data_IF_902835923106
#
_entry.id   IF_902835923106
#
_cell.length_a   1.000
_cell.length_b   1.000
_cell.length_c   1.000
_cell.angle_alpha   90.00
_cell.angle_beta   90.00
_cell.angle_gamma   90.00
#
_symmetry.space_group_name_H-M   'P 1'
#
loop_
_entity.id
_entity.type
_entity.pdbx_description
1 polymer ?
#
# COMPACT_ATOMS: atom_id res chain seq x y z
N UNK A 1 -8.44 -13.55 -25.78
CA UNK A 1 -8.44 -14.47 -24.39
C UNK A 1 -7.07 -13.69 -23.52
N UNK A 2 -7.39 -13.87 -22.11
CA UNK A 2 -6.11 -12.64 -21.90
C UNK A 2 -5.72 -13.99 -21.33
N UNK A 3 -4.16 -14.60 -22.06
CA UNK A 3 -3.28 -16.04 -21.70
C UNK A 3 -2.54 -15.46 -20.76
N UNK A 4 -1.92 -13.99 -20.27
CA UNK A 4 -1.03 -13.59 -19.30
C UNK A 4 -1.75 -13.92 -18.30
N UNK A 5 -0.30 -14.25 -17.22
CA UNK A 5 -1.08 -14.78 -15.65
C UNK A 5 -0.90 -13.51 -15.20
N UNK A 6 -1.67 -13.05 -14.56
CA UNK A 6 -1.90 -11.48 -14.02
C UNK A 6 -2.14 -11.69 -12.37
N UNK A 7 -2.08 -10.49 -11.77
CA UNK A 7 -2.11 -10.79 -10.07
C UNK A 7 -2.40 -9.62 -9.51
N UNK A 8 -3.61 -9.60 -9.02
CA UNK A 8 -4.14 -8.07 -8.46
C UNK A 8 -4.02 -8.67 -6.76
N UNK A 9 -3.54 -7.58 -6.42
CA UNK A 9 -3.79 -7.11 -4.55
C UNK A 9 -4.08 -5.86 -4.24
N UNK A 10 -5.25 -6.16 -3.49
CA UNK A 10 -6.37 -5.24 -3.13
C UNK A 10 -5.29 -5.38 -1.37
N UNK A 11 -5.01 -4.39 -1.14
CA UNK A 11 -4.07 -3.89 0.58
C UNK A 11 -5.44 -3.23 1.05
N UNK A 12 -5.75 -3.75 2.54
CA UNK A 12 -6.01 -3.15 3.56
C UNK A 12 -6.23 -3.58 4.71
N UNK A 13 -7.15 -3.96 5.74
CA UNK A 13 -6.88 -4.32 7.13
C UNK A 13 -6.72 -6.28 6.72
N UNK A 14 -7.61 -6.23 5.38
CA UNK A 14 -7.23 -7.37 5.08
C UNK A 14 -6.42 -7.33 3.35
N UNK A 15 -5.51 -8.36 3.10
CA UNK A 15 -5.37 -8.29 1.69
C UNK A 15 -6.10 -9.60 1.08
N UNK A 16 -6.39 -9.02 -0.22
CA UNK A 16 -7.35 -9.96 -0.79
C UNK A 16 -6.34 -10.11 -2.51
N UNK A 17 -6.07 -11.56 -2.58
CA UNK A 17 -5.44 -11.67 -3.60
C UNK A 17 -5.87 -12.44 -4.77
N UNK A 18 -5.78 -12.21 -6.24
CA UNK A 18 -6.47 -12.72 -7.29
C UNK A 18 -5.52 -13.06 -8.29
N UNK A 19 -5.17 -14.28 -8.52
CA UNK A 19 -4.56 -14.76 -10.08
C UNK A 19 -5.25 -15.38 -10.63
N UNK A 20 -4.95 -14.68 -12.00
CA UNK A 20 -5.74 -14.91 -13.40
C UNK A 20 -4.98 -15.17 -14.22
N UNK A 21 -5.05 -16.08 -15.07
CA UNK A 21 -4.55 -16.27 -16.53
C UNK A 21 -5.19 -18.15 -17.37
N UNK A 22 -5.13 -18.32 -18.38
CA UNK A 22 -5.06 -19.32 -18.78
C UNK A 22 -6.29 -20.25 -18.47
N UNK A 23 -7.65 -19.47 -18.61
CA UNK A 23 -8.83 -20.17 -18.05
C UNK A 23 -9.21 -20.61 -16.68
N UNK A 24 -8.18 -19.69 -16.10
CA UNK A 24 -8.36 -20.07 -14.07
C UNK A 24 -8.20 -18.68 -13.47
N UNK A 25 -8.77 -18.73 -12.69
CA UNK A 25 -8.68 -17.65 -11.51
C UNK A 25 -8.80 -18.56 -9.92
N UNK A 26 -8.10 -17.57 -9.03
CA UNK A 26 -7.71 -18.22 -7.81
C UNK A 26 -7.83 -16.91 -6.73
N UNK A 27 -8.35 -17.32 -6.13
CA UNK A 27 -8.53 -16.28 -4.49
C UNK A 27 -7.95 -16.86 -3.37
N UNK A 28 -7.20 -15.52 -2.34
CA UNK A 28 -6.30 -15.78 -1.62
C UNK A 28 -7.04 -14.55 -0.62
N UNK A 29 -7.48 -14.45 0.90
CA UNK A 29 -7.51 -13.32 1.99
C UNK A 29 -6.28 -13.82 3.02
N UNK A 30 -5.76 -12.79 3.16
CA UNK A 30 -4.51 -13.02 4.32
C UNK A 30 -5.08 -11.47 5.57
N UNK A 31 -5.20 -11.69 6.28
CA UNK A 31 -4.82 -10.59 7.43
C UNK A 31 -3.49 -9.96 7.70
N UNK A 32 -3.68 -8.91 7.65
CA UNK A 32 -2.53 -7.64 7.12
C UNK A 32 -2.10 -6.57 8.41
N UNK A 33 -3.93 -6.27 8.88
CA UNK A 33 -3.66 -5.42 9.73
C UNK A 33 -3.75 -3.83 8.90
N UNK A 34 -4.55 -2.89 9.92
CA UNK A 34 -5.04 -1.88 9.34
C UNK A 34 -3.56 -0.63 9.41
N UNK A 35 -2.23 -1.14 9.37
CA UNK A 35 -1.35 -0.02 9.42
C UNK A 35 -0.66 0.73 8.00
N UNK A 36 -1.53 0.35 6.93
CA UNK A 36 -1.25 1.46 5.64
C UNK A 36 -2.74 1.90 5.78
N UNK A 37 -3.67 1.75 6.05
CA UNK A 37 -4.63 3.02 6.58
C UNK A 37 -4.47 3.88 7.82
N UNK A 38 -3.23 4.05 8.39
CA UNK A 38 -2.76 4.94 8.91
C UNK A 38 -3.17 4.54 10.91
N UNK A 39 -3.81 3.42 11.00
CA UNK A 39 -4.01 3.29 12.22
C UNK A 39 -3.55 2.08 13.08
N UNK A 40 -3.38 2.09 14.39
CA UNK A 40 -2.32 1.53 15.12
C UNK A 40 -0.93 1.64 15.15
N UNK A 41 -0.53 3.19 14.37
CA UNK A 41 0.98 3.45 14.56
C UNK A 41 0.58 4.94 14.94
N UNK A 42 1.46 5.38 15.90
CA UNK A 42 1.24 6.89 16.99
C UNK A 42 1.50 7.84 16.35
N UNK A 43 1.56 8.03 15.10
CA UNK A 43 1.49 9.43 14.30
C UNK A 43 0.56 9.02 12.99
N UNK A 44 -0.16 7.37 12.56
CA UNK A 44 -0.32 7.33 11.43
C UNK A 44 -1.66 8.02 10.89
N UNK A 45 -2.51 8.08 10.38
CA UNK A 45 -3.74 8.96 9.60
C UNK A 45 -3.65 8.23 8.37
N UNK A 46 -5.15 8.91 7.58
CA UNK A 46 -5.76 8.61 6.57
C UNK A 46 -4.87 9.17 5.50
N UNK A 47 -4.99 9.17 4.29
CA UNK A 47 -4.28 10.16 2.82
C UNK A 47 -5.59 11.49 3.04
N UNK A 48 -4.88 12.23 4.25
CA UNK A 48 -6.17 13.66 3.91
C UNK A 48 -4.68 14.52 3.96
N UNK A 49 -5.47 16.04 3.65
CA UNK A 49 -4.91 17.31 3.47
C UNK A 49 -3.86 17.46 5.22
N UNK A 50 -2.42 17.68 4.93
CA UNK A 50 -1.52 17.83 6.49
C UNK A 50 -0.80 16.28 6.17
N UNK A 51 -1.47 15.14 5.85
CA UNK A 51 -0.68 14.23 5.80
C UNK A 51 0.43 14.00 4.63
N UNK A 52 1.37 13.35 5.86
CA UNK A 52 3.00 13.31 4.60
C UNK A 52 2.60 11.83 3.64
N UNK A 53 2.67 12.29 2.29
CA UNK A 53 2.62 11.06 1.45
C UNK A 53 3.97 11.06 0.65
N UNK A 54 5.01 11.51 1.37
CA UNK A 54 6.55 10.45 0.86
C UNK A 54 7.28 11.47 1.63
N UNK A 55 8.63 10.34 2.26
CA UNK A 55 9.30 10.47 2.94
C UNK A 55 10.84 10.11 1.95
N UNK A 56 12.21 11.16 1.56
CA UNK A 56 13.61 10.87 1.48
C UNK A 56 14.01 11.14 2.15
N UNK A 57 15.19 9.98 2.36
CA UNK A 57 16.31 10.45 3.40
C UNK A 57 17.32 10.31 2.84
N UNK A 58 18.01 11.30 2.79
CA UNK A 58 19.66 10.98 2.23
C UNK A 58 20.44 10.41 3.39
N UNK A 59 21.36 9.74 2.23
CA UNK A 59 22.08 8.36 3.14
C UNK A 59 23.36 8.95 3.65
N UNK A 60 23.95 9.93 3.39
CA UNK A 60 24.98 10.54 3.54
C UNK A 60 25.00 11.37 4.62
N UNK A 61 24.03 12.43 4.64
CA UNK A 61 23.86 13.18 5.74
C UNK A 61 22.82 13.45 7.05
N UNK A 62 21.66 12.18 6.09
CA UNK A 62 20.38 11.81 7.18
C UNK A 62 19.39 12.88 7.06
N UNK A 63 20.03 13.86 6.49
CA UNK A 63 18.67 14.83 5.73
C UNK A 63 17.34 14.41 5.60
N UNK A 64 16.23 14.38 6.03
CA UNK A 64 14.95 14.24 5.61
C UNK A 64 14.23 15.10 4.79
N UNK A 65 13.59 15.00 3.95
CA UNK A 65 13.18 15.70 3.16
C UNK A 65 11.13 15.09 2.85
N UNK A 66 10.10 15.61 3.22
CA UNK A 66 8.97 14.92 2.98
C UNK A 66 7.92 15.87 1.92
N UNK A 67 6.85 15.52 1.52
CA UNK A 67 5.84 15.82 0.83
C UNK A 67 4.46 15.73 1.74
N UNK A 68 3.50 16.67 1.45
CA UNK A 68 2.48 16.76 2.22
C UNK A 68 1.24 16.83 1.66
N UNK A 69 0.34 15.79 1.61
CA UNK A 69 -0.47 16.12 1.13
C UNK A 69 -1.36 17.71 1.40
N UNK A 70 -1.49 18.40 -0.17
CA UNK A 70 -2.24 19.81 -0.31
C UNK A 70 -1.71 21.01 0.28
N UNK A 71 0.10 20.62 0.20
CA UNK A 71 1.16 21.85 0.22
C UNK A 71 1.29 21.89 -1.13
#
# INVERSE_FOLDING_TARGET
>A
QHDAVTLIVDVGTNAEIVLGGRGRLLAASSPTGPAFEGAQISCGQRAAPGAIERVRIDRETFEPRYKVIGC
#
